data_IF_698320119297
#
_entry.id   IF_698320119297
#
_cell.length_a   1.000
_cell.length_b   1.000
_cell.length_c   1.000
_cell.angle_alpha   90.00
_cell.angle_beta   90.00
_cell.angle_gamma   90.00
#
_symmetry.space_group_name_H-M   'P 1'
#
loop_
_entity.id
_entity.type
_entity.pdbx_description
1 polymer ?
#
# COMPACT_ATOMS: atom_id res chain seq x y z
N UNK A 1 -3.15 29.62 23.61
CA UNK A 1 -2.40 28.24 24.59
C UNK A 1 -2.68 27.15 23.53
N UNK A 2 -1.69 26.62 24.33
CA UNK A 2 -1.58 24.79 23.36
C UNK A 2 -2.21 23.79 23.79
N UNK A 3 -2.24 22.57 23.56
CA UNK A 3 -2.86 21.80 23.92
C UNK A 3 -1.82 20.63 23.97
N UNK A 4 -1.54 20.09 24.58
CA UNK A 4 -0.92 18.90 24.94
C UNK A 4 -1.52 17.45 25.21
N UNK A 5 -1.04 16.22 24.68
CA UNK A 5 -1.29 14.94 24.94
C UNK A 5 -0.27 14.42 24.55
N UNK A 6 -0.40 13.52 25.86
CA UNK A 6 0.75 12.36 25.64
C UNK A 6 -0.49 11.19 24.85
N UNK A 7 0.09 10.74 24.00
CA UNK A 7 -0.29 9.53 23.03
C UNK A 7 -0.02 7.98 23.10
N UNK A 8 -0.06 7.03 23.27
CA UNK A 8 0.29 5.89 22.67
C UNK A 8 -0.68 5.02 21.68
N UNK A 9 -0.09 4.78 20.71
CA UNK A 9 -0.81 4.03 19.61
C UNK A 9 -0.36 5.12 18.29
N UNK A 10 -1.32 4.61 17.71
CA UNK A 10 -1.27 4.58 16.32
C UNK A 10 -1.76 5.92 15.10
N UNK A 11 -2.59 6.73 16.09
CA UNK A 11 -3.32 8.26 15.40
C UNK A 11 -3.91 8.97 16.51
N UNK A 12 -4.33 9.74 16.56
CA UNK A 12 -4.75 11.20 17.47
C UNK A 12 -5.29 12.08 16.54
N UNK A 13 -6.48 12.68 16.20
CA UNK A 13 -7.33 13.50 16.13
C UNK A 13 -7.26 14.83 16.94
N UNK A 14 -6.97 15.79 17.00
CA UNK A 14 -7.53 16.75 18.19
C UNK A 14 -8.27 17.52 17.46
N UNK A 15 -9.65 18.11 18.27
CA UNK A 15 -10.58 18.47 18.01
C UNK A 15 -10.99 19.96 18.82
N UNK A 16 -10.92 20.83 18.59
CA UNK A 16 -11.82 22.08 19.71
C UNK A 16 -13.00 22.59 19.30
N UNK A 17 -13.89 22.56 19.85
CA UNK A 17 -15.60 23.14 19.49
C UNK A 17 -15.62 22.71 17.99
N UNK A 18 -15.24 21.60 17.69
CA UNK A 18 -16.03 20.92 16.59
C UNK A 18 -15.24 21.38 15.11
N UNK A 19 -14.11 21.84 15.70
CA UNK A 19 -12.91 22.13 14.51
C UNK A 19 -11.44 21.54 14.93
N UNK A 20 -11.12 20.90 13.69
CA UNK A 20 -9.66 19.73 13.52
C UNK A 20 -8.62 21.08 14.07
N UNK A 21 -7.92 20.83 15.21
CA UNK A 21 -6.65 21.61 15.64
C UNK A 21 -5.51 20.96 14.92
N UNK A 22 -5.43 19.63 14.65
CA UNK A 22 -4.00 18.94 14.23
C UNK A 22 -4.31 17.10 14.22
N UNK A 23 -3.53 16.59 13.67
CA UNK A 23 -3.72 14.94 13.45
C UNK A 23 -1.95 14.87 13.81
N UNK A 24 -1.89 13.97 14.26
CA UNK A 24 -0.38 12.66 14.73
C UNK A 24 -0.52 11.40 14.67
N UNK A 25 -0.08 10.66 13.96
CA UNK A 25 0.39 9.23 13.69
C UNK A 25 1.41 9.13 13.94
N UNK A 26 1.76 7.55 14.35
CA UNK A 26 3.07 7.20 15.02
C UNK A 26 3.74 6.55 13.25
N UNK A 27 4.93 6.77 13.59
CA UNK A 27 6.17 5.78 12.29
C UNK A 27 6.59 5.05 12.80
N UNK A 28 6.52 3.67 12.13
CA UNK A 28 7.41 2.47 12.30
C UNK A 28 8.17 2.08 13.72
N UNK A 29 7.57 1.40 14.61
CA UNK A 29 7.81 0.85 15.64
C UNK A 29 7.96 1.51 16.95
N UNK A 30 7.84 3.11 16.93
CA UNK A 30 7.44 4.26 17.86
C UNK A 30 6.12 5.07 17.52
N UNK A 31 5.36 4.07 19.16
CA UNK A 31 3.65 4.53 18.99
C UNK A 31 3.99 5.40 20.42
N UNK A 32 4.56 5.65 20.85
CA UNK A 32 4.29 6.87 22.04
C UNK A 32 5.11 8.05 21.40
N UNK A 33 4.28 9.34 21.68
CA UNK A 33 4.32 10.65 21.07
C UNK A 33 3.95 11.93 21.47
N UNK A 34 4.11 13.08 21.90
CA UNK A 34 3.64 13.77 22.56
C UNK A 34 2.99 14.76 21.34
N UNK A 35 1.54 15.01 21.08
CA UNK A 35 1.11 15.95 20.47
C UNK A 35 1.08 17.19 21.18
N UNK A 36 1.41 18.30 20.18
CA UNK A 36 1.31 19.54 21.03
C UNK A 36 0.80 20.74 19.61
N UNK A 37 -0.07 21.24 19.53
CA UNK A 37 -0.71 22.04 18.74
C UNK A 37 -1.19 23.10 19.43
N UNK A 38 -1.52 24.70 19.25
CA UNK A 38 -1.89 26.25 19.56
C UNK A 38 -3.42 25.94 18.98
N UNK A 39 -4.49 26.50 20.36
CA UNK A 39 -5.06 26.18 20.08
C UNK A 39 -5.99 27.55 20.63
N UNK A 40 -7.02 28.50 19.71
CA UNK A 40 -7.54 29.58 19.88
C UNK A 40 -9.09 28.94 21.25
N UNK A 41 -9.16 29.16 22.14
CA UNK A 41 -10.14 28.85 23.21
C UNK A 41 -11.09 29.81 23.37
N UNK A 42 -11.99 29.46 23.12
CA UNK A 42 -13.61 30.62 23.30
C UNK A 42 -13.63 30.86 24.98
N UNK A 43 -13.86 32.31 25.38
CA UNK A 43 -14.34 32.49 26.70
C UNK A 43 -15.32 31.30 27.68
N UNK A 44 -15.85 31.07 28.34
CA UNK A 44 -15.77 29.93 28.64
C UNK A 44 -15.68 28.59 28.58
N UNK A 45 -16.96 27.75 28.66
CA UNK A 45 -17.15 26.09 28.26
C UNK A 45 -16.59 25.99 26.89
N UNK A 46 -15.46 25.16 26.74
CA UNK A 46 -14.57 24.14 25.59
C UNK A 46 -15.40 22.75 25.05
N UNK A 47 -15.30 22.55 24.30
CA UNK A 47 -15.33 20.62 24.02
C UNK A 47 -14.18 20.57 23.02
N UNK A 48 -13.35 19.64 24.00
CA UNK A 48 -12.48 19.47 23.84
C UNK A 48 -12.75 17.88 23.22
N UNK A 49 -12.07 17.09 21.69
CA UNK A 49 -12.54 15.98 21.49
C UNK A 49 -11.21 15.14 20.94
N UNK A 50 -11.03 14.08 21.55
CA UNK A 50 -10.33 13.40 20.67
C UNK A 50 -10.43 12.15 20.28
N UNK A 51 -9.96 11.96 19.08
CA UNK A 51 -10.45 10.75 18.36
C UNK A 51 -8.90 9.96 17.77
N UNK A 52 -8.84 9.52 18.72
CA UNK A 52 -7.90 8.12 18.78
C UNK A 52 -8.41 6.78 18.29
N UNK A 53 -7.47 6.39 17.29
CA UNK A 53 -7.67 5.26 16.46
C UNK A 53 -6.02 4.04 15.72
N UNK A 54 -6.85 2.99 16.33
CA UNK A 54 -5.46 1.99 16.06
C UNK A 54 -5.48 1.59 14.52
N UNK A 55 -4.16 0.94 14.23
CA UNK A 55 -4.00 0.47 13.24
C UNK A 55 -3.05 -1.17 13.37
N UNK A 56 -4.07 -1.86 13.59
CA UNK A 56 -4.34 -3.62 13.96
C UNK A 56 -3.69 -2.93 15.86
N UNK A 57 -3.36 -4.50 16.27
CA UNK A 57 -2.90 -4.72 17.73
C UNK A 57 -1.44 -4.83 17.37
N UNK A 58 -0.73 -4.69 18.33
CA UNK A 58 0.74 -5.48 18.34
C UNK A 58 -0.07 -7.08 18.71
N UNK A 59 1.25 -8.18 17.99
CA UNK A 59 0.98 -9.09 17.56
C UNK A 59 2.06 -10.01 18.14
N UNK A 60 2.89 -9.82 18.29
CA UNK A 60 4.56 -10.55 18.42
C UNK A 60 5.34 -9.53 19.71
N UNK A 61 5.63 -10.12 20.36
CA UNK A 61 6.75 -9.91 21.67
C UNK A 61 6.64 -10.37 23.19
N UNK A 62 6.86 -10.34 24.35
CA UNK A 62 6.83 -10.47 25.38
C UNK A 62 6.13 -9.51 25.95
N UNK A 63 4.62 -9.75 26.47
CA UNK A 63 3.58 -8.84 27.07
C UNK A 63 3.10 -8.26 25.86
N UNK A 64 3.17 -8.58 24.91
CA UNK A 64 2.22 -7.54 23.79
C UNK A 64 1.13 -7.25 23.86
N UNK A 65 -0.01 -8.00 24.90
CA UNK A 65 -0.92 -7.97 25.32
C UNK A 65 -1.09 -7.18 26.27
N UNK A 66 -0.24 -6.61 27.29
CA UNK A 66 -0.11 -5.63 28.04
C UNK A 66 0.27 -4.13 27.15
N UNK A 67 0.26 -3.97 26.11
CA UNK A 67 0.44 -2.34 25.34
C UNK A 67 -0.59 -1.64 25.50
N UNK A 68 -0.64 -0.30 25.51
CA UNK A 68 -1.81 0.54 26.16
C UNK A 68 -1.88 1.51 24.74
N UNK A 69 -3.00 1.30 23.90
CA UNK A 69 -2.75 2.10 22.88
C UNK A 69 -4.27 3.62 23.45
N UNK A 70 -4.17 4.20 22.71
CA UNK A 70 -5.07 5.51 22.74
C UNK A 70 -4.31 6.51 23.61
N UNK A 71 -5.22 7.66 23.93
CA UNK A 71 -4.51 9.05 25.27
C UNK A 71 -4.73 8.15 26.79
N UNK A 72 -3.25 7.95 26.91
CA UNK A 72 -3.13 7.35 28.21
C UNK A 72 -3.00 8.42 28.76
N UNK A 73 -2.09 9.82 28.44
CA UNK A 73 -2.49 10.93 29.35
C UNK A 73 -0.07 11.05 29.70
N UNK A 74 -0.18 12.03 30.57
CA UNK A 74 -1.13 13.33 30.85
C UNK A 74 -2.03 13.63 29.33
N UNK A 75 -3.05 14.81 29.77
CA UNK A 75 -3.59 15.92 28.45
C UNK A 75 -4.04 17.42 29.42
N UNK A 76 -3.06 18.19 28.71
CA UNK A 76 -2.51 19.05 29.66
C UNK A 76 -3.11 20.49 28.88
N UNK A 77 -3.52 21.60 28.86
CA UNK A 77 -3.50 23.35 28.23
C UNK A 77 -2.38 23.86 29.13
N UNK A 78 -1.83 24.33 27.51
CA UNK A 78 -0.09 25.10 28.61
C UNK A 78 -1.10 26.83 27.91
N UNK A 79 -1.09 27.56 28.84
CA UNK A 79 -0.98 29.13 28.99
C UNK A 79 0.68 29.55 29.31
N UNK A 80 0.96 30.04 28.01
CA UNK A 80 1.98 31.31 28.53
C UNK A 80 1.67 32.70 28.56
N UNK A 81 2.60 33.48 29.27
CA UNK A 81 2.39 34.99 29.37
C UNK A 81 3.60 35.44 30.11
N UNK A 82 3.91 36.58 28.87
CA UNK A 82 5.88 36.33 29.16
C UNK A 82 6.47 35.65 29.36
N UNK A 83 7.35 35.22 30.25
CA UNK A 83 7.85 34.47 31.03
C UNK A 83 7.38 33.27 32.23
N UNK A 84 5.77 33.32 32.23
CA UNK A 84 5.08 32.77 33.12
C UNK A 84 4.85 31.25 32.48
N UNK A 85 4.74 30.48 32.61
CA UNK A 85 4.16 29.20 31.97
C UNK A 85 2.84 28.76 33.24
N UNK A 86 1.28 28.43 33.03
CA UNK A 86 0.40 27.70 33.47
C UNK A 86 0.12 26.72 32.99
N UNK A 87 0.23 25.20 33.86
CA UNK A 87 -0.09 24.57 32.70
C UNK A 87 -1.49 23.89 34.00
N UNK A 88 -2.34 23.25 33.04
CA UNK A 88 -3.87 22.97 33.73
C UNK A 88 -3.71 21.43 32.66
N UNK A 89 -3.58 20.77 34.09
CA UNK A 89 -4.08 19.33 33.65
C UNK A 89 -5.00 18.76 33.63
N UNK A 90 -5.80 18.24 32.68
CA UNK A 90 -6.75 17.50 32.51
C UNK A 90 -7.39 15.80 32.78
N UNK A 91 -5.90 15.15 32.97
CA UNK A 91 -5.85 13.87 33.13
C UNK A 91 -7.35 13.16 34.26
N UNK A 92 -7.22 13.81 35.32
CA UNK A 92 -8.26 13.83 36.29
C UNK A 92 -9.63 14.22 36.31
N UNK A 93 -9.97 14.63 35.49
CA UNK A 93 -11.54 15.07 35.20
C UNK A 93 -12.16 14.05 34.57
N UNK A 94 -13.32 14.57 34.54
CA UNK A 94 -14.65 13.91 33.98
C UNK A 94 -14.78 13.28 32.36
N UNK A 95 -14.09 12.80 31.84
CA UNK A 95 -14.07 11.93 30.54
C UNK A 95 -15.16 11.22 30.17
N UNK A 96 -15.70 11.66 28.82
CA UNK A 96 -17.09 11.10 28.08
C UNK A 96 -16.38 10.44 26.86
N UNK A 97 -16.59 9.38 26.68
CA UNK A 97 -15.88 7.85 25.63
C UNK A 97 -17.13 7.86 24.65
N UNK A 98 -17.23 7.68 23.37
CA UNK A 98 -17.75 6.74 22.53
C UNK A 98 -17.01 5.91 21.35
N UNK A 99 -17.67 5.05 21.50
CA UNK A 99 -17.03 3.83 20.67
C UNK A 99 -17.45 3.90 19.06
N UNK A 100 -16.23 3.91 17.84
CA UNK A 100 -16.78 3.80 16.63
C UNK A 100 -17.21 5.61 16.44
N UNK A 101 -17.60 5.49 15.25
CA UNK A 101 -17.86 6.70 14.21
C UNK A 101 -19.34 6.52 13.99
N UNK A 102 -20.39 7.76 13.66
CA UNK A 102 -21.42 7.60 13.31
C UNK A 102 -21.68 7.03 12.30
N UNK A 103 -21.03 6.97 11.48
CA UNK A 103 -20.84 5.97 9.91
C UNK A 103 -20.89 4.71 9.82
N UNK A 104 -20.45 4.34 10.81
CA UNK A 104 -20.62 2.89 11.20
C UNK A 104 -21.38 2.06 12.13
N UNK A 105 -22.01 3.32 12.83
CA UNK A 105 -23.27 3.00 14.04
C UNK A 105 -24.93 2.64 13.31
N UNK A 106 -24.29 3.77 11.79
CA UNK A 106 -25.53 3.68 10.89
C UNK A 106 -25.37 2.46 9.46
N UNK A 107 -24.11 1.59 9.16
CA UNK A 107 -23.98 0.98 8.66
C UNK A 107 -23.98 1.51 6.99
N UNK A 108 -23.11 2.57 6.99
CA UNK A 108 -23.36 3.52 5.43
C UNK A 108 -22.45 2.70 4.67
N UNK A 109 -21.76 1.65 4.94
CA UNK A 109 -21.31 0.92 3.59
C UNK A 109 -22.14 -0.15 3.21
N UNK A 110 -23.42 -0.21 3.77
CA UNK A 110 -24.68 -1.19 3.41
C UNK A 110 -25.74 -0.05 2.59
N UNK A 111 -26.31 -0.59 1.45
CA UNK A 111 -27.14 -0.30 0.64
C UNK A 111 -28.52 0.16 1.54
N UNK A 112 -28.99 -0.51 2.21
CA UNK A 112 -29.97 -0.40 3.38
C UNK A 112 -29.77 0.20 4.38
N UNK A 113 -29.02 0.86 4.45
CA UNK A 113 -28.14 2.14 5.57
C UNK A 113 -29.73 2.89 5.81
N UNK A 114 -30.15 3.14 7.26
CA UNK A 114 -31.18 3.78 7.34
C UNK A 114 -30.67 5.64 7.16
N UNK A 115 -29.53 5.91 6.77
CA UNK A 115 -28.87 7.11 6.37
C UNK A 115 -28.66 7.34 4.70
N UNK A 116 -29.23 6.46 3.84
CA UNK A 116 -28.84 6.38 2.43
C UNK A 116 -29.61 7.42 1.38
N UNK A 117 -30.61 8.24 2.46
CA UNK A 117 -31.12 8.88 1.59
C UNK A 117 -30.41 10.24 1.99
N UNK A 118 -29.22 10.71 2.26
CA UNK A 118 -28.92 12.06 2.96
C UNK A 118 -27.39 11.81 1.95
N UNK A 119 -27.09 10.98 1.29
CA UNK A 119 -26.14 11.55 0.60
C UNK A 119 -25.73 12.87 -0.29
N UNK A 120 -24.99 13.32 -1.11
CA UNK A 120 -24.93 14.04 -1.83
C UNK A 120 -24.23 13.97 -2.91
N UNK A 121 -24.91 14.68 -4.19
CA UNK A 121 -23.81 14.15 -5.49
C UNK A 121 -23.07 15.65 -5.29
N UNK A 122 -23.70 16.64 -5.53
CA UNK A 122 -23.73 18.26 -5.57
C UNK A 122 -22.27 18.94 -4.92
N UNK A 123 -21.78 19.28 -5.44
CA UNK A 123 -20.15 20.32 -4.50
C UNK A 123 -19.33 18.83 -3.53
N UNK A 124 -19.23 17.63 -4.05
CA UNK A 124 -18.85 16.87 -3.87
C UNK A 124 -17.03 17.27 -2.79
N UNK A 125 -17.10 17.26 -1.29
CA UNK A 125 -16.38 18.03 -1.00
C UNK A 125 -14.69 17.51 -1.14
N UNK A 126 -13.62 17.77 -1.29
CA UNK A 126 -12.44 17.47 -1.52
C UNK A 126 -11.54 18.03 -0.18
N UNK A 127 -10.49 17.15 -0.03
CA UNK A 127 -9.67 17.01 1.38
C UNK A 127 -10.54 17.45 2.56
N UNK A 128 -11.68 16.98 2.48
CA UNK A 128 -12.09 17.51 3.81
C UNK A 128 -12.36 15.75 4.77
N UNK A 129 -11.35 16.02 5.81
CA UNK A 129 -11.18 14.80 6.74
C UNK A 129 -12.38 14.43 7.34
N UNK A 130 -12.86 13.17 7.65
CA UNK A 130 -13.88 12.06 8.70
C UNK A 130 -15.27 12.62 7.57
N UNK A 131 -14.73 12.27 5.68
CA UNK A 131 -15.75 12.26 4.96
C UNK A 131 -16.10 11.00 4.38
N UNK A 132 -17.19 10.04 4.11
CA UNK A 132 -17.78 9.27 3.56
C UNK A 132 -18.22 9.47 1.68
N UNK A 133 -17.52 8.44 0.73
CA UNK A 133 -18.23 8.61 -0.38
C UNK A 133 -18.55 7.41 -1.26
N UNK A 134 -19.67 7.50 -1.88
CA UNK A 134 -20.51 6.60 -2.06
C UNK A 134 -20.45 6.76 -3.81
N UNK A 135 -19.85 5.79 -4.92
CA UNK A 135 -20.30 5.79 -6.54
C UNK A 135 -20.87 4.20 -7.02
N UNK A 136 -21.07 3.99 -7.46
CA UNK A 136 -21.43 2.84 -8.68
C UNK A 136 -20.19 2.64 -9.74
N UNK A 137 -20.47 1.02 -9.89
CA UNK A 137 -19.46 0.86 -11.02
C UNK A 137 -19.62 -0.46 -11.58
N UNK A 138 -18.74 -0.73 -13.29
CA UNK A 138 -19.81 -1.95 -13.74
C UNK A 138 -17.88 -2.71 -13.13
N UNK A 139 -17.94 -4.26 -13.32
CA UNK A 139 -17.63 -4.99 -12.84
C UNK A 139 -16.47 -4.90 -14.22
N UNK A 140 -14.89 -4.80 -14.03
CA UNK A 140 -13.81 -5.52 -14.80
C UNK A 140 -14.24 -6.46 -15.78
N UNK A 141 -13.92 -6.70 -16.98
CA UNK A 141 -14.36 -7.98 -17.65
C UNK A 141 -13.73 -9.15 -17.76
N UNK A 142 -13.86 -10.66 -17.87
CA UNK A 142 -12.78 -11.48 -17.66
C UNK A 142 -12.51 -11.93 -16.23
N UNK A 143 -11.57 -12.86 -16.09
CA UNK A 143 -11.49 -13.60 -15.05
C UNK A 143 -10.43 -13.10 -14.07
N UNK A 144 -9.41 -11.74 -14.64
CA UNK A 144 -7.96 -11.81 -13.82
C UNK A 144 -8.52 -10.89 -12.82
N UNK A 145 -7.93 -11.46 -11.76
CA UNK A 145 -8.10 -11.09 -10.27
C UNK A 145 -7.90 -8.92 -10.30
N UNK A 146 -9.03 -8.08 -9.21
CA UNK A 146 -9.24 -7.04 -9.61
C UNK A 146 -8.49 -6.30 -8.53
N UNK A 147 -8.24 -4.87 -8.58
CA UNK A 147 -7.89 -4.16 -7.62
C UNK A 147 -8.65 -2.85 -7.96
N UNK A 148 -8.55 -1.49 -6.72
CA UNK A 148 -9.05 -0.77 -6.69
C UNK A 148 -7.49 0.24 -6.63
N UNK A 149 -7.29 1.17 -7.32
CA UNK A 149 -6.28 2.36 -7.21
C UNK A 149 -6.99 3.58 -6.03
N UNK A 150 -6.39 3.33 -5.10
CA UNK A 150 -6.78 4.46 -4.33
C UNK A 150 -6.25 5.46 -4.84
N UNK A 151 -5.27 5.79 -5.35
CA UNK A 151 -4.44 7.13 -5.33
C UNK A 151 -5.44 8.19 -5.39
N UNK A 152 -4.72 9.47 -4.75
CA UNK A 152 -5.70 10.25 -4.67
C UNK A 152 -6.18 10.44 -2.93
N UNK A 153 -6.17 9.53 -2.55
CA UNK A 153 -6.75 10.03 -1.23
C UNK A 153 -5.46 9.46 -0.11
N UNK A 154 -6.27 9.63 1.05
CA UNK A 154 -5.50 9.23 2.37
C UNK A 154 -5.73 8.78 2.81
N UNK A 155 -6.26 8.27 4.23
CA UNK A 155 -6.55 6.79 4.58
C UNK A 155 -7.86 6.54 5.32
N UNK A 156 -8.22 5.43 4.94
CA UNK A 156 -9.96 5.11 5.00
C UNK A 156 -10.38 3.26 5.05
N UNK A 157 -10.83 3.49 5.42
CA UNK A 157 -11.45 1.96 4.98
C UNK A 157 -12.95 1.93 3.56
N UNK A 158 -12.30 1.12 2.97
CA UNK A 158 -13.55 0.25 1.73
C UNK A 158 -14.20 -0.92 1.47
N UNK A 159 -15.55 -0.62 0.87
CA UNK A 159 -16.54 -1.68 1.10
C UNK A 159 -16.94 -1.71 -0.61
N UNK A 160 -16.85 -2.79 -1.33
CA UNK A 160 -17.46 -3.38 -2.29
C UNK A 160 -18.59 -3.76 -2.00
N UNK A 161 -19.80 -3.52 -2.75
CA UNK A 161 -20.97 -4.35 -2.24
C UNK A 161 -21.20 -4.17 -0.95
N UNK A 162 -20.85 -3.63 -0.04
CA UNK A 162 -20.81 -3.93 1.72
C UNK A 162 -20.11 -5.21 1.98
N UNK A 163 -19.15 -5.32 1.57
CA UNK A 163 -18.16 -6.03 1.84
C UNK A 163 -16.90 -5.45 1.71
N UNK A 164 -16.48 -5.42 3.41
CA UNK A 164 -14.71 -4.93 3.97
C UNK A 164 -14.02 -5.10 2.82
N UNK A 165 -13.36 -4.43 2.27
CA UNK A 165 -11.84 -5.07 1.28
C UNK A 165 -10.93 -4.50 2.34
N UNK A 166 -11.12 -4.06 3.37
CA UNK A 166 -10.41 -3.55 3.98
C UNK A 166 -9.34 -2.27 4.25
N UNK A 167 -8.72 -1.61 5.44
CA UNK A 167 -8.30 -0.46 5.01
C UNK A 167 -7.33 -0.12 4.54
N UNK A 168 -7.27 1.25 3.84
CA UNK A 168 -6.38 1.81 3.19
C UNK A 168 -5.61 3.27 3.33
N UNK A 169 -4.42 3.48 3.39
CA UNK A 169 -3.49 4.28 3.65
C UNK A 169 -2.88 4.70 1.91
N UNK A 170 -2.59 5.37 1.37
CA UNK A 170 -2.09 5.25 -0.08
C UNK A 170 -0.68 7.04 0.05
N UNK A 171 -1.74 8.02 1.36
CA UNK A 171 -0.64 9.03 1.57
C UNK A 171 0.19 8.39 2.64
N UNK A 172 1.08 7.46 3.22
CA UNK A 172 1.86 6.35 3.82
C UNK A 172 2.48 6.55 3.02
N UNK A 173 3.78 6.78 2.86
CA UNK A 173 4.99 6.59 1.79
C UNK A 173 5.53 5.68 2.48
N UNK A 174 6.29 4.88 1.65
CA UNK A 174 7.80 4.13 1.85
C UNK A 174 8.66 5.14 2.04
N UNK A 175 9.71 5.27 2.70
CA UNK A 175 10.66 6.33 2.92
C UNK A 175 11.92 5.79 3.05
N UNK A 176 11.75 4.50 3.61
CA UNK A 176 13.49 3.87 3.76
C UNK A 176 14.13 2.78 3.42
N UNK A 177 15.06 2.50 3.13
CA UNK A 177 15.27 0.88 3.32
C UNK A 177 15.71 0.15 1.63
N UNK A 178 15.40 0.47 0.70
CA UNK A 178 15.83 0.50 -0.93
C UNK A 178 17.09 1.12 -0.97
N UNK A 179 17.79 0.12 -1.35
CA UNK A 179 19.28 -0.24 -2.14
C UNK A 179 19.08 0.38 -3.53
N UNK A 180 20.41 1.50 -4.10
CA UNK A 180 20.49 1.37 -5.51
C UNK A 180 21.12 0.06 -6.23
N UNK A 181 21.29 -0.55 -5.78
CA UNK A 181 22.35 -1.86 -5.96
C UNK A 181 21.15 -3.05 -6.29
N UNK A 182 21.25 -3.58 -7.39
CA UNK A 182 20.35 -5.29 -7.85
C UNK A 182 20.51 -5.61 -6.23
N UNK A 183 19.37 -6.38 -6.22
CA UNK A 183 19.46 -7.44 -5.73
C UNK A 183 19.67 -8.17 -5.93
N UNK A 184 20.33 -9.12 -5.11
CA UNK A 184 21.21 -10.50 -5.16
C UNK A 184 20.41 -11.24 -4.39
N UNK A 185 20.33 -12.68 -5.20
CA UNK A 185 20.08 -14.04 -4.24
C UNK A 185 20.94 -14.49 -3.65
N UNK A 186 22.34 -14.19 -3.59
CA UNK A 186 23.47 -15.12 -3.02
C UNK A 186 23.65 -14.19 -1.97
N UNK A 187 24.54 -14.80 -0.96
CA UNK A 187 24.97 -14.19 0.04
C UNK A 187 23.95 -14.15 1.27
N UNK A 188 24.35 -13.60 2.63
CA UNK A 188 23.41 -13.43 3.64
C UNK A 188 21.42 -12.78 3.51
N UNK A 189 20.87 -12.81 4.15
CA UNK A 189 19.99 -12.25 3.21
C UNK A 189 19.56 -11.99 4.62
N UNK A 190 18.24 -10.61 4.25
CA UNK A 190 18.05 -10.26 5.67
C UNK A 190 16.50 -9.46 5.49
N UNK A 191 15.53 -8.82 5.78
CA UNK A 191 14.40 -7.75 5.32
C UNK A 191 14.72 -6.65 4.88
N UNK A 192 15.41 -6.33 4.82
CA UNK A 192 15.81 -5.31 4.30
C UNK A 192 16.98 -5.22 3.04
N UNK A 193 17.33 -6.28 2.68
CA UNK A 193 18.65 -6.51 1.15
C UNK A 193 17.68 -6.23 0.02
N UNK A 194 16.31 -6.48 0.06
CA UNK A 194 15.49 -6.80 -1.47
C UNK A 194 14.75 -5.78 -1.17
N UNK A 195 14.39 -4.61 -0.31
CA UNK A 195 13.27 -3.51 -0.43
C UNK A 195 13.22 -2.61 -1.39
N UNK A 196 12.00 -2.66 -1.91
CA UNK A 196 11.31 -1.98 -2.95
C UNK A 196 10.30 -0.62 -2.79
N UNK A 197 9.68 0.14 -4.17
CA UNK A 197 8.82 0.78 -3.99
C UNK A 197 9.01 2.36 -3.23
N UNK A 198 10.20 2.64 -2.70
CA UNK A 198 10.23 3.52 -1.81
C UNK A 198 10.37 5.06 -2.69
N UNK A 199 9.83 6.48 -2.00
CA UNK A 199 9.03 7.19 -2.43
C UNK A 199 7.59 7.37 -2.90
N UNK A 200 7.23 5.86 -3.01
CA UNK A 200 5.75 5.26 -3.54
C UNK A 200 4.74 5.40 -2.57
N UNK A 201 3.42 5.16 -2.27
CA UNK A 201 2.95 5.10 -1.24
C UNK A 201 2.95 3.10 -0.99
N UNK A 202 3.20 3.50 0.40
CA UNK A 202 3.20 1.60 0.97
C UNK A 202 2.32 0.40 0.17
N UNK A 203 1.03 1.24 0.03
CA UNK A 203 0.20 0.25 -0.78
C UNK A 203 -0.73 1.34 -1.47
N UNK A 204 -0.75 1.26 -2.90
CA UNK A 204 -1.45 1.92 -3.78
C UNK A 204 -2.47 1.12 -4.60
N UNK A 205 -2.60 -0.16 -4.76
CA UNK A 205 -3.59 -0.87 -5.17
C UNK A 205 -3.95 -1.96 -4.45
N UNK A 206 -5.66 -2.26 -4.07
CA UNK A 206 -6.45 -2.76 -2.94
C UNK A 206 -7.21 -3.64 -3.66
N UNK A 207 -6.43 -5.16 -3.25
CA UNK A 207 -7.20 -6.47 -3.54
C UNK A 207 -8.86 -5.79 -3.56
N UNK A 208 -9.48 -6.49 -4.96
CA UNK A 208 -10.71 -6.85 -4.38
C UNK A 208 -11.66 -7.94 -5.19
N UNK A 209 -11.96 -9.25 -4.16
CA UNK A 209 -12.46 -10.54 -4.46
C UNK A 209 -13.26 -10.07 -5.29
N UNK A 210 -13.24 -11.26 -6.93
CA UNK A 210 -14.10 -11.13 -8.03
C UNK A 210 -15.43 -11.91 -7.31
N UNK A 211 -15.67 -12.56 -6.03
CA UNK A 211 -16.67 -12.80 -5.98
C UNK A 211 -17.42 -11.68 -5.26
N UNK A 212 -16.77 -10.58 -4.80
CA UNK A 212 -17.56 -9.36 -4.16
C UNK A 212 -18.33 -8.72 -5.19
N UNK A 213 -18.33 -8.92 -6.36
CA UNK A 213 -18.74 -8.47 -7.99
C UNK A 213 -20.01 -8.70 -8.32
N UNK A 214 -21.09 -8.19 -8.66
CA UNK A 214 -21.69 -8.53 -9.31
C UNK A 214 -21.54 -8.08 -11.08
N UNK A 215 -22.42 -8.85 -11.92
CA UNK A 215 -22.07 -8.64 -13.35
C UNK A 215 -22.33 -7.03 -14.01
N UNK A 216 -23.31 -6.84 -13.05
CA UNK A 216 -24.09 -5.36 -13.70
C UNK A 216 -23.39 -4.50 -12.63
N UNK A 217 -24.14 -3.74 -12.24
CA UNK A 217 -23.87 -2.42 -11.00
C UNK A 217 -23.05 -3.05 -9.69
N UNK A 218 -22.17 -2.14 -9.38
CA UNK A 218 -21.27 -2.98 -8.36
C UNK A 218 -21.36 -1.07 -7.72
N UNK A 219 -21.69 -1.18 -5.95
CA UNK A 219 -21.39 -0.28 -5.31
C UNK A 219 -19.79 0.01 -4.60
N UNK A 220 -18.96 1.01 -4.87
CA UNK A 220 -17.96 1.51 -4.09
C UNK A 220 -18.17 2.18 -3.04
N UNK A 221 -18.27 1.97 -1.28
CA UNK A 221 -17.93 2.81 -0.23
C UNK A 221 -16.67 3.19 0.26
N UNK A 222 -16.81 4.22 0.47
CA UNK A 222 -15.15 4.86 0.97
C UNK A 222 -15.77 5.57 2.08
N UNK A 223 -14.61 5.27 3.41
CA UNK A 223 -14.40 6.31 4.67
C UNK A 223 -13.18 6.78 4.48
N UNK A 224 -13.00 8.06 4.18
CA UNK A 224 -11.74 9.05 4.25
C UNK A 224 -11.85 9.28 5.61
N UNK A 225 -10.70 9.25 6.57
CA UNK A 225 -9.74 9.46 7.74
C UNK A 225 -9.29 10.86 7.53
N UNK A 226 -8.45 11.05 6.89
CA UNK A 226 -7.14 11.87 6.36
C UNK A 226 -7.66 13.14 5.26
N UNK A 227 -8.78 13.12 4.55
CA UNK A 227 -9.01 13.77 3.61
C UNK A 227 -8.21 13.72 1.79
N UNK A 228 -8.88 13.64 0.87
CA UNK A 228 -8.14 13.13 -0.10
C UNK A 228 -9.56 13.97 -1.31
N UNK A 229 -8.90 13.52 -2.97
CA UNK A 229 -9.90 13.44 -3.99
C UNK A 229 -10.21 12.10 -4.32
N UNK A 230 -11.22 11.97 -4.37
CA UNK A 230 -11.62 10.41 -4.97
C UNK A 230 -11.94 10.17 -6.75
N UNK A 231 -11.79 11.41 -7.16
CA UNK A 231 -11.96 11.81 -8.52
C UNK A 231 -10.64 11.18 -9.11
N UNK A 232 -9.18 10.18 -8.76
CA UNK A 232 -8.06 9.11 -8.80
C UNK A 232 -8.67 7.92 -8.91
N UNK A 233 -9.72 7.54 -7.95
CA UNK A 233 -10.23 6.12 -7.53
C UNK A 233 -10.51 5.52 -9.20
N UNK A 234 -10.00 4.41 -9.30
CA UNK A 234 -10.38 3.53 -10.68
C UNK A 234 -10.15 1.95 -9.88
N UNK A 235 -10.51 1.35 -10.86
CA UNK A 235 -10.61 -0.08 -10.56
C UNK A 235 -9.99 -0.72 -12.32
N UNK A 236 -9.31 -1.39 -11.71
CA UNK A 236 -8.50 -2.57 -13.09
C UNK A 236 -8.32 -4.20 -12.50
N UNK A 237 -7.95 -4.57 -13.81
CA UNK A 237 -7.63 -5.99 -13.59
C UNK A 237 -5.76 -5.68 -13.69
N UNK A 238 -5.51 -7.15 -12.74
CA UNK A 238 -3.67 -6.95 -13.00
C UNK A 238 -3.63 -8.41 -13.25
N UNK A 239 -2.78 -8.29 -13.56
CA UNK A 239 -2.20 -9.65 -14.88
C UNK A 239 -0.68 -9.70 -14.77
N UNK A 240 0.25 -10.75 -14.46
CA UNK A 240 1.23 -10.57 -14.59
C UNK A 240 1.84 -9.53 -15.80
N UNK A 241 2.21 -8.91 -15.76
CA UNK A 241 2.67 -8.35 -17.08
C UNK A 241 4.42 -8.45 -17.90
N UNK A 242 5.54 -9.34 -17.01
CA UNK A 242 6.42 -9.95 -17.10
C UNK A 242 7.04 -10.66 -15.76
N UNK A 243 7.50 -11.84 -16.77
CA UNK A 243 8.24 -12.83 -16.23
C UNK A 243 9.61 -13.04 -16.60
N UNK A 244 10.34 -12.91 -15.83
CA UNK A 244 11.94 -13.43 -15.87
C UNK A 244 12.46 -14.56 -15.64
N UNK A 245 13.54 -15.11 -15.80
CA UNK A 245 13.97 -16.38 -15.47
C UNK A 245 15.23 -16.14 -16.28
N UNK A 246 16.07 -16.94 -15.21
CA UNK A 246 17.70 -17.37 -15.10
C UNK A 246 18.00 -18.72 -15.13
N UNK A 247 18.59 -19.52 -16.13
CA UNK A 247 19.38 -20.46 -16.15
C UNK A 247 20.61 -20.55 -16.54
N UNK A 248 21.84 -21.62 -15.65
CA UNK A 248 23.02 -21.34 -15.91
C UNK A 248 22.97 -22.33 -17.01
N UNK A 249 24.57 -22.58 -17.72
CA UNK A 249 24.56 -23.51 -18.32
C UNK A 249 24.30 -24.89 -17.84
N UNK A 250 23.94 -25.55 -18.77
CA UNK A 250 23.34 -27.14 -18.37
C UNK A 250 21.96 -27.69 -17.50
N UNK A 251 21.65 -25.87 -16.87
CA UNK A 251 20.12 -26.05 -16.37
C UNK A 251 18.60 -25.99 -17.44
N UNK A 252 18.05 -26.38 -16.81
CA UNK A 252 16.81 -25.68 -17.71
C UNK A 252 16.11 -24.77 -17.05
N UNK A 253 15.57 -23.44 -18.07
CA UNK A 253 15.03 -22.51 -17.48
C UNK A 253 13.55 -22.95 -17.67
N UNK A 254 12.69 -22.16 -16.56
CA UNK A 254 11.00 -22.53 -16.45
C UNK A 254 10.84 -21.38 -16.58
N UNK A 255 9.42 -20.82 -17.51
CA UNK A 255 9.12 -19.67 -17.81
C UNK A 255 7.68 -19.94 -17.40
N UNK A 256 6.39 -18.86 -16.91
CA UNK A 256 5.29 -19.06 -16.74
C UNK A 256 4.57 -17.62 -16.40
N UNK A 257 3.58 -17.56 -17.02
CA UNK A 257 2.70 -16.43 -17.29
C UNK A 257 1.56 -16.60 -16.18
N UNK A 258 1.77 -17.31 -15.15
CA UNK A 258 0.32 -17.72 -14.11
C UNK A 258 -0.92 -18.01 -14.76
N UNK A 259 -0.97 -18.58 -15.93
CA UNK A 259 -2.25 -18.98 -16.50
C UNK A 259 -2.45 -18.01 -17.43
N UNK A 260 -1.50 -16.81 -17.80
CA UNK A 260 -1.90 -16.44 -19.33
C UNK A 260 -0.49 -16.21 -19.88
N UNK A 261 -1.00 -16.55 -21.57
CA UNK A 261 -0.23 -16.91 -22.60
C UNK A 261 0.56 -15.78 -22.85
N UNK A 262 2.28 -16.41 -22.87
CA UNK A 262 3.46 -15.46 -23.12
C UNK A 262 3.35 -14.54 -23.85
N UNK A 263 3.54 -13.33 -24.26
CA UNK A 263 2.65 -12.81 -25.16
C UNK A 263 3.98 -12.12 -26.42
N UNK A 264 4.98 -12.09 -26.06
CA UNK A 264 6.20 -11.70 -26.36
C UNK A 264 7.80 -12.26 -25.42
N UNK A 265 8.73 -12.19 -26.58
CA UNK A 265 10.03 -11.78 -25.74
C UNK A 265 10.69 -10.81 -25.40
N UNK A 266 10.75 -9.93 -24.74
CA UNK A 266 11.52 -8.68 -24.74
C UNK A 266 12.70 -8.89 -24.74
N UNK A 267 13.52 -9.69 -23.90
CA UNK A 267 14.70 -9.88 -24.18
C UNK A 267 14.73 -11.32 -23.65
N UNK A 268 16.10 -12.09 -24.64
CA UNK A 268 16.60 -12.74 -24.38
C UNK A 268 18.09 -12.98 -24.71
N UNK A 269 19.49 -13.90 -23.85
CA UNK A 269 20.57 -13.69 -23.94
C UNK A 269 21.38 -14.91 -23.21
N UNK A 270 21.88 -15.64 -23.95
CA UNK A 270 23.00 -16.85 -23.37
C UNK A 270 23.96 -16.49 -23.46
N UNK A 271 24.70 -16.32 -22.29
CA UNK A 271 26.42 -16.05 -22.50
C UNK A 271 26.68 -15.67 -21.08
N UNK A 272 27.25 -13.96 -20.65
CA UNK A 272 27.79 -13.17 -19.41
C UNK A 272 26.41 -11.89 -19.77
N UNK A 273 25.43 -12.10 -19.87
CA UNK A 273 24.10 -11.26 -19.59
C UNK A 273 24.27 -10.64 -18.58
N UNK A 274 24.16 -9.23 -18.13
CA UNK A 274 24.17 -8.39 -17.07
C UNK A 274 22.75 -7.95 -16.88
N UNK A 275 23.18 -7.34 -15.94
CA UNK A 275 21.68 -6.39 -15.10
C UNK A 275 20.34 -7.52 -14.44
N UNK A 276 19.49 -6.80 -14.16
CA UNK A 276 18.50 -7.71 -13.96
C UNK A 276 17.06 -7.57 -14.33
N UNK A 277 16.33 -8.48 -13.80
CA UNK A 277 14.75 -8.50 -14.69
C UNK A 277 14.03 -6.67 -14.59
N UNK A 278 13.80 -6.73 -16.08
CA UNK A 278 13.20 -4.99 -16.66
C UNK A 278 14.36 -3.97 -17.01
N UNK A 279 15.98 -4.52 -16.88
CA UNK A 279 17.23 -4.26 -17.55
C UNK A 279 17.61 -4.77 -18.05
N UNK A 280 17.58 -5.82 -18.43
CA UNK A 280 18.37 -7.30 -18.41
C UNK A 280 19.46 -6.21 -19.79
N UNK A 281 20.61 -6.79 -19.95
CA UNK A 281 21.52 -6.19 -20.90
C UNK A 281 22.46 -7.43 -21.81
N UNK A 282 22.73 -7.22 -22.81
CA UNK A 282 23.81 -8.29 -23.51
C UNK A 282 25.15 -7.92 -22.74
N UNK A 283 25.99 -8.89 -22.47
CA UNK A 283 27.13 -8.62 -21.63
C UNK A 283 28.29 -8.58 -22.59
N UNK A 284 29.93 -8.95 -21.74
CA UNK A 284 30.73 -9.26 -22.67
C UNK A 284 30.91 -10.38 -23.62
N UNK A 285 30.06 -11.60 -23.58
CA UNK A 285 30.05 -12.37 -24.75
C UNK A 285 28.72 -13.42 -25.09
N UNK A 286 28.38 -13.95 -25.63
CA UNK A 286 26.73 -14.45 -26.72
C UNK A 286 27.12 -16.12 -26.91
N UNK A 287 25.71 -16.58 -27.17
CA UNK A 287 25.95 -17.57 -27.73
C UNK A 287 26.15 -16.92 -29.44
N UNK A 288 26.45 -17.93 -30.49
CA UNK A 288 26.12 -17.69 -31.95
C UNK A 288 24.78 -17.15 -32.39
N UNK A 289 24.14 -18.21 -31.79
CA UNK A 289 22.72 -17.84 -32.01
C UNK A 289 21.94 -17.11 -31.21
N UNK A 290 20.92 -16.61 -31.91
CA UNK A 290 20.04 -15.01 -31.36
C UNK A 290 19.04 -15.64 -30.38
N UNK A 291 18.81 -15.41 -29.41
CA UNK A 291 18.63 -16.72 -28.19
C UNK A 291 16.75 -16.30 -28.53
N UNK A 292 16.38 -15.00 -28.95
CA UNK A 292 15.35 -14.15 -29.13
C UNK A 292 14.29 -15.20 -29.42
N UNK A 293 14.39 -15.26 -30.89
CA UNK A 293 13.73 -16.17 -31.70
C UNK A 293 13.21 -17.50 -31.23
N UNK A 294 14.52 -17.92 -30.69
CA UNK A 294 14.72 -19.79 -30.61
C UNK A 294 13.55 -19.47 -29.09
N UNK A 295 13.28 -18.50 -28.25
CA UNK A 295 12.49 -18.50 -27.06
C UNK A 295 10.95 -18.49 -27.56
N UNK A 296 11.32 -16.91 -28.48
CA UNK A 296 9.49 -16.92 -28.99
C UNK A 296 8.84 -18.26 -29.95
N UNK A 297 9.50 -18.91 -30.85
CA UNK A 297 9.42 -20.12 -31.39
C UNK A 297 8.65 -21.56 -29.88
N UNK A 298 9.52 -21.25 -29.19
CA UNK A 298 9.11 -22.03 -27.91
C UNK A 298 8.14 -21.72 -26.61
N UNK A 299 7.87 -20.71 -26.36
CA UNK A 299 7.23 -20.04 -25.47
C UNK A 299 6.00 -19.31 -25.88
N UNK A 300 6.01 -18.55 -27.25
CA UNK A 300 4.75 -17.43 -27.09
C UNK A 300 4.02 -18.12 -27.83
N UNK A 301 2.63 -17.77 -27.06
CA UNK A 301 1.34 -18.51 -26.93
C UNK A 301 0.83 -19.35 -26.01
N UNK A 302 2.24 -19.83 -25.31
CA UNK A 302 1.68 -20.93 -24.01
C UNK A 302 1.97 -19.87 -22.63
N UNK A 303 0.59 -20.95 -21.91
CA UNK A 303 1.30 -20.45 -20.67
C UNK A 303 2.58 -20.51 -19.61
N UNK A 304 3.35 -21.41 -20.08
CA UNK A 304 4.39 -21.82 -19.72
C UNK A 304 5.32 -22.60 -20.38
N UNK A 305 6.59 -22.68 -20.26
CA UNK A 305 7.50 -23.16 -21.19
C UNK A 305 8.77 -23.70 -20.45
N UNK A 306 9.39 -24.63 -20.88
CA UNK A 306 10.62 -25.01 -20.19
C UNK A 306 11.99 -25.05 -21.88
N UNK A 307 13.50 -24.67 -21.30
CA UNK A 307 13.86 -24.36 -22.61
C UNK A 307 15.49 -24.98 -21.71
N UNK A 308 16.29 -26.28 -22.08
CA UNK A 308 17.86 -26.10 -21.73
C UNK A 308 18.79 -24.86 -22.50
N UNK A 309 19.42 -24.04 -21.21
CA UNK A 309 20.00 -23.59 -20.83
C UNK A 309 22.13 -24.46 -21.50
N UNK A 310 22.02 -24.20 -22.84
CA UNK A 310 23.39 -25.27 -23.44
C UNK A 310 23.43 -24.50 -24.83
N UNK A 311 24.81 -25.50 -25.43
CA UNK A 311 25.24 -24.41 -26.59
C UNK A 311 24.47 -25.77 -27.69
N UNK A 312 24.10 -26.49 -27.27
CA UNK A 312 23.46 -27.70 -28.24
C UNK A 312 22.11 -26.32 -28.77
N UNK A 313 21.60 -25.33 -27.94
CA UNK A 313 20.39 -24.92 -28.41
C UNK A 313 20.99 -22.86 -28.87
N UNK A 314 21.86 -22.64 -28.05
CA UNK A 314 22.06 -21.48 -28.12
C UNK A 314 23.16 -21.00 -29.20
N UNK A 315 23.78 -22.19 -29.83
CA UNK A 315 25.39 -22.00 -30.61
C UNK A 315 26.15 -21.84 -29.61
N UNK A 316 27.61 -22.45 -30.22
CA UNK A 316 29.01 -21.85 -29.22
C UNK A 316 28.93 -20.78 -29.04
N UNK A 317 29.50 -20.74 -28.09
CA UNK A 317 29.83 -19.27 -27.27
C UNK A 317 30.97 -18.64 -27.58
N UNK A 318 31.21 -17.45 -27.59
CA UNK A 318 32.58 -16.31 -27.60
C UNK A 318 32.95 -16.26 -25.83
N UNK A 319 32.98 -16.86 -25.60
CA UNK A 319 32.55 -16.42 -24.09
C UNK A 319 34.16 -17.63 -23.72
N UNK A 320 35.11 -16.74 -22.88
CA UNK A 320 36.14 -17.29 -22.08
C UNK A 320 35.78 -18.01 -21.20
N UNK A 321 36.65 -19.86 -21.26
CA UNK A 321 36.63 -20.46 -20.09
C UNK A 321 36.03 -20.27 -19.11
N UNK A 322 36.71 -19.10 -18.39
CA UNK A 322 36.07 -18.58 -16.62
C UNK A 322 35.26 -17.68 -16.88
N UNK A 323 34.60 -18.12 -17.78
CA UNK A 323 32.93 -16.65 -17.81
C UNK A 323 32.30 -18.18 -17.41
N UNK A 324 31.13 -17.64 -16.02
CA UNK A 324 30.05 -18.63 -15.87
C UNK A 324 29.21 -18.02 -16.62
N UNK A 325 28.62 -18.83 -17.57
CA UNK A 325 27.16 -18.30 -18.99
C UNK A 325 25.96 -18.73 -18.60
N UNK A 326 24.73 -18.40 -18.35
CA UNK A 326 23.42 -18.34 -18.51
C UNK A 326 22.92 -17.68 -19.33
N UNK A 327 21.31 -18.45 -19.19
CA UNK A 327 20.44 -18.00 -20.26
C UNK A 327 19.83 -17.29 -19.36
N UNK A 328 19.42 -16.12 -19.63
CA UNK A 328 18.55 -14.67 -18.88
C UNK A 328 17.18 -14.34 -20.21
N UNK A 329 16.05 -14.43 -19.37
CA UNK A 329 14.78 -13.87 -20.33
C UNK A 329 13.94 -13.15 -19.56
N UNK A 330 13.80 -12.02 -20.48
CA UNK A 330 12.61 -11.19 -19.99
C UNK A 330 10.97 -11.11 -20.83
N UNK A 331 10.12 -12.25 -20.39
CA UNK A 331 8.95 -12.31 -21.26
C UNK A 331 7.91 -11.41 -20.74
N UNK A 332 6.96 -11.31 -21.99
CA UNK A 332 6.05 -10.70 -21.66
C UNK A 332 4.90 -11.30 -21.38
N UNK A 333 3.62 -11.24 -20.16
CA UNK A 333 2.42 -11.81 -20.25
C UNK A 333 1.51 -10.56 -20.64
#
# INVERSE_FOLDING_TARGET
MTIRVNGSGHILHAYVNGKLVGSQWAKYGVFNYVFEKNVKFNRGKNLITLLSATVGFQNYGPMFDLIQSGVIGPVEIIGRKGDETVIKDLSTRKWNYRVGLHGYDHKLFKVDSPLASRWQSEDLPLNRMMTWYKTTFKAPLGTDPVVVDLQGLGKGEAWVNGHSIGRYWPSFLAEEGCSTDACDYRGSYDNNKCVSNCGHPTQRWYHVPRSFLQDDLNTLVLFEEFGGNPSLVNFQTTVVGSACGNAYEKKTLELSCHGNPISAIKFASFGAPEGSCGSFQKGACEGSNDAVPILEKACVGKESCSINASEDIFGSTNCDANVTRRLAVEAVC
#
